data_IF_678422071647
#
_entry.id   IF_678422071647
#
_cell.length_a   1.000
_cell.length_b   1.000
_cell.length_c   1.000
_cell.angle_alpha   90.00
_cell.angle_beta   90.00
_cell.angle_gamma   90.00
#
_symmetry.space_group_name_H-M   'P 1'
#
loop_
_entity.id
_entity.type
_entity.pdbx_description
1 polymer ?
#
# COMPACT_ATOMS: atom_id res chain seq x y z
N UNK A 1 6.11 16.86 68.46
CA UNK A 1 7.41 17.37 67.54
C UNK A 1 8.21 16.33 67.09
N UNK A 2 8.33 16.39 66.30
CA UNK A 2 9.60 15.10 65.71
C UNK A 2 9.19 13.96 65.38
N UNK A 3 8.48 13.37 64.62
CA UNK A 3 9.07 12.34 63.44
C UNK A 3 8.44 12.59 62.09
N UNK A 4 8.92 13.84 61.14
CA UNK A 4 8.60 14.38 60.33
C UNK A 4 9.64 14.45 59.26
N UNK A 5 10.98 13.41 59.35
CA UNK A 5 11.66 13.72 59.06
C UNK A 5 12.62 12.52 58.14
N UNK A 6 11.99 11.69 57.82
CA UNK A 6 12.41 10.49 57.03
C UNK A 6 11.96 9.51 55.73
N UNK A 7 11.13 10.44 54.98
CA UNK A 7 10.73 10.47 54.07
C UNK A 7 11.51 10.57 52.50
N UNK A 8 12.76 11.79 52.91
CA UNK A 8 13.35 12.25 51.78
C UNK A 8 14.50 11.40 50.99
N UNK A 9 14.81 10.25 51.25
CA UNK A 9 16.14 9.35 50.87
C UNK A 9 15.83 8.10 50.22
N UNK A 10 14.55 7.94 49.16
CA UNK A 10 14.27 7.07 48.20
C UNK A 10 14.13 7.41 46.63
N UNK A 11 14.35 8.71 46.47
CA UNK A 11 14.85 9.59 45.46
C UNK A 11 15.84 8.84 44.43
N UNK A 12 16.10 7.59 44.52
CA UNK A 12 17.39 7.24 43.59
C UNK A 12 17.16 7.08 42.00
N UNK A 13 17.33 7.86 41.33
CA UNK A 13 17.27 8.05 40.00
C UNK A 13 17.84 7.37 39.16
N UNK A 14 17.15 5.96 39.27
CA UNK A 14 17.68 5.08 37.43
C UNK A 14 18.03 5.95 36.37
N UNK A 15 18.12 6.85 36.19
CA UNK A 15 18.43 7.76 34.83
C UNK A 15 19.23 6.43 34.27
N UNK A 16 18.70 5.55 33.34
CA UNK A 16 18.91 4.65 32.62
C UNK A 16 19.50 5.68 31.38
N UNK A 17 20.97 6.61 30.87
CA UNK A 17 21.66 6.80 30.04
C UNK A 17 21.65 5.46 29.14
N UNK A 18 20.49 5.69 27.86
CA UNK A 18 20.97 4.96 26.76
C UNK A 18 21.84 5.58 26.39
N UNK A 19 23.19 5.13 25.57
CA UNK A 19 23.88 5.81 24.90
C UNK A 19 23.50 6.44 23.51
N UNK A 20 23.69 7.53 22.84
CA UNK A 20 23.21 7.77 21.55
C UNK A 20 23.27 6.84 20.35
N UNK A 21 24.34 6.02 20.48
CA UNK A 21 24.53 4.45 19.93
C UNK A 21 23.20 3.82 19.82
N UNK A 22 22.94 3.26 21.36
CA UNK A 22 21.18 2.72 21.23
C UNK A 22 20.33 3.73 20.84
N UNK A 23 19.99 4.72 20.65
CA UNK A 23 19.18 6.19 20.09
C UNK A 23 19.15 5.64 18.67
N UNK A 24 20.23 5.78 18.05
CA UNK A 24 20.41 5.80 16.68
C UNK A 24 20.24 4.91 15.87
N UNK A 25 20.99 2.90 16.93
CA UNK A 25 20.14 1.85 16.34
C UNK A 25 18.71 1.75 16.08
N UNK A 26 18.01 1.85 17.28
CA UNK A 26 16.81 1.83 17.11
C UNK A 26 15.91 2.76 16.03
N UNK A 27 16.26 4.00 16.04
CA UNK A 27 16.20 4.93 14.46
C UNK A 27 16.44 4.17 13.55
N UNK A 28 17.11 3.04 13.10
CA UNK A 28 17.41 2.76 12.00
C UNK A 28 16.55 1.38 11.75
N UNK A 29 16.24 0.62 13.00
CA UNK A 29 15.15 -0.07 12.96
C UNK A 29 13.99 0.29 12.51
N UNK A 30 13.39 1.19 12.44
CA UNK A 30 11.96 1.94 12.46
C UNK A 30 12.34 2.34 10.79
N UNK A 31 12.17 1.79 9.87
CA UNK A 31 12.14 1.63 8.35
C UNK A 31 12.03 2.51 7.87
N UNK A 32 12.41 3.39 7.27
CA UNK A 32 12.14 4.72 7.45
C UNK A 32 11.08 5.13 5.89
N UNK A 33 10.19 3.86 5.73
CA UNK A 33 9.52 3.51 4.61
C UNK A 33 8.16 3.33 5.25
N UNK A 34 7.83 3.01 6.60
CA UNK A 34 6.46 3.18 7.48
C UNK A 34 6.29 4.37 8.29
N UNK A 35 5.01 4.74 8.30
CA UNK A 35 4.57 5.93 8.87
C UNK A 35 2.71 5.44 9.61
N UNK A 36 2.71 5.64 11.16
CA UNK A 36 1.48 5.63 11.28
C UNK A 36 -0.09 6.67 10.80
N UNK A 37 -0.67 6.58 10.19
CA UNK A 37 -1.58 7.17 9.88
C UNK A 37 -2.84 7.65 10.30
N UNK A 38 -3.33 6.56 11.70
CA UNK A 38 -4.44 6.61 12.05
C UNK A 38 -4.87 4.84 12.97
N UNK A 39 -5.85 5.09 13.80
CA UNK A 39 -6.11 3.97 14.00
C UNK A 39 -7.53 3.56 13.62
N UNK A 40 -8.00 2.28 13.73
CA UNK A 40 -9.19 1.95 13.64
C UNK A 40 -10.13 2.52 14.28
N UNK A 41 -11.14 2.99 14.35
CA UNK A 41 -12.16 3.73 14.92
C UNK A 41 -13.65 2.52 14.68
N UNK A 42 -13.91 2.58 13.83
CA UNK A 42 -15.01 1.09 13.40
C UNK A 42 -14.75 0.34 12.52
N UNK A 43 -15.71 -0.84 12.45
CA UNK A 43 -15.17 -2.07 11.80
C UNK A 43 -16.83 -2.69 11.20
N UNK A 44 -17.34 -2.37 9.67
CA UNK A 44 -18.03 -3.05 9.28
C UNK A 44 -17.80 -4.43 8.92
N UNK A 45 -17.94 -5.49 9.85
CA UNK A 45 -18.02 -7.01 9.34
C UNK A 45 -19.11 -7.30 7.78
N UNK A 46 -20.25 -6.90 8.47
CA UNK A 46 -21.07 -6.88 6.82
C UNK A 46 -20.82 -6.17 5.65
N UNK A 47 -20.59 -4.89 5.84
CA UNK A 47 -20.06 -4.34 4.46
C UNK A 47 -18.60 -4.41 4.57
N UNK A 48 -17.54 -5.39 5.28
CA UNK A 48 -16.35 -5.24 4.69
C UNK A 48 -15.46 -3.86 4.13
N UNK A 49 -15.77 -3.20 5.22
CA UNK A 49 -15.13 -1.86 5.56
C UNK A 49 -14.28 -1.14 6.67
N UNK A 50 -13.94 -0.62 7.02
CA UNK A 50 -13.70 0.26 8.42
C UNK A 50 -13.24 1.87 8.21
N UNK A 51 -13.62 2.35 9.27
CA UNK A 51 -13.22 3.68 9.58
C UNK A 51 -12.21 3.55 10.16
N UNK A 52 -11.32 4.50 9.81
CA UNK A 52 -10.04 4.87 10.07
C UNK A 52 -9.74 6.44 10.69
N UNK A 53 -9.56 6.89 12.33
CA UNK A 53 -9.53 7.68 12.60
C UNK A 53 -8.12 8.30 12.18
N UNK A 54 -8.04 9.56 11.61
CA UNK A 54 -6.73 10.26 11.28
C UNK A 54 -6.00 10.58 12.23
N UNK A 55 -4.86 10.44 12.23
CA UNK A 55 -3.64 11.22 13.52
C UNK A 55 -2.68 12.37 13.18
N UNK A 56 -3.66 13.23 13.05
CA UNK A 56 -2.87 14.93 12.99
C UNK A 56 -3.47 15.41 11.77
N UNK A 57 -3.38 16.20 11.06
CA UNK A 57 -4.09 16.94 9.98
C UNK A 57 -3.47 16.94 8.58
N UNK A 58 -2.26 15.97 8.27
CA UNK A 58 -1.69 15.61 7.35
C UNK A 58 -2.91 14.96 6.31
N UNK A 59 -2.23 14.53 4.87
CA UNK A 59 -2.98 13.99 3.87
C UNK A 59 -2.48 12.61 4.00
N UNK A 60 -3.14 11.40 3.62
CA UNK A 60 -3.29 10.43 3.26
C UNK A 60 -2.11 9.65 2.12
N UNK A 61 -0.90 9.38 2.55
CA UNK A 61 0.26 9.17 1.05
C UNK A 61 -0.70 8.01 -0.27
N UNK A 62 -0.90 8.62 -1.35
CA UNK A 62 -1.59 7.54 -2.43
C UNK A 62 -0.06 6.83 -3.05
N UNK A 63 -0.76 5.80 -3.62
CA UNK A 63 -0.27 4.71 -4.45
C UNK A 63 0.50 3.82 -3.29
N UNK A 64 0.41 3.83 -2.16
CA UNK A 64 1.26 2.88 -1.01
C UNK A 64 -0.05 1.92 -0.54
N UNK A 65 0.83 1.00 -0.07
CA UNK A 65 -0.31 -0.41 0.70
C UNK A 65 -0.47 0.46 2.13
N UNK A 66 -1.74 0.14 2.67
CA UNK A 66 -2.17 0.36 3.80
C UNK A 66 -2.48 -1.11 4.75
N UNK A 67 -1.56 -1.52 6.01
CA UNK A 67 -2.49 -2.39 6.59
C UNK A 67 -2.78 -2.10 8.21
N UNK A 68 -3.85 -2.09 8.53
CA UNK A 68 -3.16 -2.71 10.25
C UNK A 68 -3.03 -3.72 10.92
N UNK A 69 -2.48 -3.04 11.98
CA UNK A 69 -1.64 -3.52 13.34
C UNK A 69 -2.37 -3.84 14.41
N UNK A 70 -2.49 -5.12 14.82
CA UNK A 70 -3.05 -5.03 16.36
C UNK A 70 -2.13 -5.15 17.37
N UNK A 71 -2.46 -5.10 19.06
CA UNK A 71 -1.24 -5.22 20.00
C UNK A 71 -0.42 -6.98 20.15
N UNK A 72 -1.51 -7.66 19.41
CA UNK A 72 -1.03 -8.98 19.47
C UNK A 72 -0.36 -9.61 18.10
N UNK A 73 0.10 -8.43 17.21
CA UNK A 73 0.54 -8.83 15.84
C UNK A 73 -0.29 -9.08 14.56
N UNK A 74 -1.50 -9.38 14.65
CA UNK A 74 -2.63 -9.71 13.93
C UNK A 74 -2.25 -8.00 13.00
N UNK A 75 -2.78 -8.63 11.40
CA UNK A 75 -3.10 -7.57 10.31
C UNK A 75 -3.92 -8.41 9.71
N UNK A 76 -4.23 -6.92 9.02
CA UNK A 76 -5.62 -6.72 8.02
C UNK A 76 -5.17 -5.73 6.75
N UNK A 77 -4.98 -6.48 5.56
CA UNK A 77 -4.90 -5.51 4.23
C UNK A 77 -6.20 -4.55 4.32
N UNK A 78 -5.69 -3.21 3.83
CA UNK A 78 -6.94 -2.03 3.48
C UNK A 78 -6.68 -1.41 2.38
N UNK A 79 -7.47 -1.16 1.50
CA UNK A 79 -7.53 -0.33 0.69
C UNK A 79 -8.44 1.31 0.83
N UNK A 80 -8.00 2.22 1.04
CA UNK A 80 -8.18 3.29 0.84
C UNK A 80 -9.48 3.72 -0.05
N UNK A 81 -10.82 3.81 0.08
CA UNK A 81 -11.81 4.49 -0.35
C UNK A 81 -11.52 5.81 -1.31
N UNK A 82 -11.05 6.54 -0.93
CA UNK A 82 -10.93 8.00 -1.13
C UNK A 82 -11.93 8.67 -0.56
N UNK A 83 -12.95 8.14 0.33
CA UNK A 83 -13.74 8.93 1.02
C UNK A 83 -13.55 9.47 2.69
N UNK A 84 -13.43 10.63 2.71
CA UNK A 84 -13.26 11.56 4.16
C UNK A 84 -14.80 12.12 4.50
N UNK A 85 -15.01 11.65 5.96
CA UNK A 85 -15.55 12.40 6.61
C UNK A 85 -15.50 12.98 7.70
N UNK A 86 -14.86 13.71 7.95
CA UNK A 86 -14.19 15.14 8.78
C UNK A 86 -12.72 14.29 9.55
N UNK A 87 -12.82 13.90 10.32
CA UNK A 87 -11.54 13.36 10.83
C UNK A 87 -11.36 11.23 10.87
N UNK A 88 -11.94 11.09 9.88
CA UNK A 88 -11.79 9.80 9.54
C UNK A 88 -12.02 9.29 8.48
N UNK A 89 -10.92 8.68 7.79
CA UNK A 89 -11.16 7.74 6.60
C UNK A 89 -11.86 6.39 6.30
N UNK A 90 -12.33 6.21 5.17
CA UNK A 90 -12.99 4.91 4.66
C UNK A 90 -11.68 4.07 4.52
N UNK A 91 -12.08 3.13 4.25
CA UNK A 91 -11.15 1.89 3.74
C UNK A 91 -11.77 0.38 3.77
N UNK A 92 -11.85 0.11 2.56
CA UNK A 92 -12.02 -1.48 2.72
C UNK A 92 -11.19 -2.35 3.16
N UNK A 93 -12.08 -3.70 3.57
CA UNK A 93 -11.29 -4.39 4.50
C UNK A 93 -10.67 -5.80 3.05
N UNK A 94 -9.83 -5.46 2.77
CA UNK A 94 -9.37 -6.52 1.75
C UNK A 94 -8.78 -8.10 2.24
N UNK A 95 -8.59 -8.36 3.53
CA UNK A 95 -8.25 -9.50 4.52
C UNK A 95 -7.94 -9.39 5.28
N UNK A 96 -7.25 -10.60 5.99
CA UNK A 96 -7.37 -10.51 7.59
C UNK A 96 -8.39 -10.25 8.55
N UNK A 97 -7.94 -9.20 9.81
CA UNK A 97 -9.23 -9.38 11.17
C UNK A 97 -8.40 -8.33 11.35
N UNK A 98 -9.24 -7.17 11.43
CA UNK A 98 -9.10 -5.60 12.23
C UNK A 98 -10.11 -5.56 13.58
N UNK A 99 -9.60 -5.23 14.54
CA UNK A 99 -10.64 -4.30 15.75
C UNK A 99 -10.07 -3.29 15.62
N UNK A 100 -11.16 -2.55 16.22
CA UNK A 100 -11.26 -1.17 17.07
C UNK A 100 -9.67 -0.84 18.03
N UNK A 101 -8.96 0.42 17.46
CA UNK A 101 -7.48 1.04 18.35
C UNK A 101 -6.37 0.63 17.50
N UNK A 102 -6.70 -0.64 16.67
CA UNK A 102 -5.42 -1.33 15.69
C UNK A 102 -5.01 0.04 15.12
N UNK A 103 -3.26 -0.13 14.56
CA UNK A 103 -2.98 1.26 14.36
C UNK A 103 -3.14 0.96 12.55
N UNK A 104 -3.23 2.26 11.78
CA UNK A 104 -3.10 1.55 10.52
C UNK A 104 -1.87 2.84 9.89
N UNK A 105 -0.95 1.86 9.26
CA UNK A 105 0.52 1.61 8.88
C UNK A 105 0.40 2.06 7.40
N UNK A 106 0.89 3.25 7.05
CA UNK A 106 1.10 2.90 5.32
C UNK A 106 2.65 2.31 4.89
N UNK A 107 2.86 1.61 3.99
CA UNK A 107 4.05 1.22 3.39
C UNK A 107 3.85 2.04 2.10
N UNK A 108 5.37 3.47 2.56
CA UNK A 108 5.69 3.81 1.22
C UNK A 108 6.87 2.74 -0.22
N UNK A 109 7.02 2.83 -0.74
CA UNK A 109 7.71 2.00 -1.90
C UNK A 109 9.58 2.98 -1.43
N UNK A 110 10.35 2.63 -1.46
CA UNK A 110 11.38 3.32 -1.52
C UNK A 110 11.55 3.48 -3.12
N UNK A 111 11.46 5.00 -3.21
CA UNK A 111 12.06 5.52 -4.27
C UNK A 111 13.06 4.58 -5.31
N UNK A 112 12.75 3.55 -6.28
CA UNK A 112 13.58 3.16 -7.40
C UNK A 112 12.99 1.69 -7.79
N UNK A 113 11.88 1.23 -7.91
CA UNK A 113 10.59 0.53 -8.38
C UNK A 113 9.78 1.45 -8.95
N UNK A 114 10.00 2.27 -10.16
CA UNK A 114 9.06 3.05 -11.03
C UNK A 114 9.52 2.25 -12.05
N UNK A 115 7.65 1.71 -11.89
CA UNK A 115 7.80 0.79 -13.52
C UNK A 115 8.30 1.78 -14.83
N UNK A 116 8.91 1.16 -15.61
CA UNK A 116 8.97 1.68 -16.96
C UNK A 116 7.78 0.92 -17.84
N UNK A 117 7.16 0.91 -18.60
CA UNK A 117 6.56 0.84 -20.02
C UNK A 117 4.49 1.08 -20.01
N UNK A 118 4.58 1.94 -20.15
CA UNK A 118 3.50 2.98 -20.63
C UNK A 118 3.69 3.92 -21.60
N UNK A 119 3.60 4.02 -22.47
CA UNK A 119 3.99 4.56 -23.49
C UNK A 119 4.95 4.54 -24.25
N UNK A 120 5.33 4.34 -25.71
CA UNK A 120 5.37 4.49 -27.12
C UNK A 120 4.88 3.53 -28.34
N UNK A 121 3.21 4.12 -28.95
CA UNK A 121 3.42 3.98 -29.80
C UNK A 121 3.00 5.42 -30.47
N UNK A 122 3.52 5.78 -31.58
CA UNK A 122 3.96 6.48 -32.56
C UNK A 122 3.69 6.20 -34.38
N UNK A 123 2.67 6.27 -34.66
CA UNK A 123 3.18 5.50 -36.01
C UNK A 123 3.88 5.71 -37.51
N UNK A 124 4.47 5.32 -37.87
CA UNK A 124 5.94 5.04 -38.86
C UNK A 124 5.18 4.96 -40.14
N UNK A 125 4.77 6.02 -40.83
CA UNK A 125 4.20 5.70 -42.58
C UNK A 125 5.58 5.95 -43.30
N UNK A 126 5.26 4.59 -44.48
CA UNK A 126 5.54 4.91 -45.81
C UNK A 126 7.65 4.76 -45.87
N UNK A 127 8.04 3.90 -46.37
CA UNK A 127 8.65 3.68 -47.15
C UNK A 127 9.47 2.62 -47.84
N UNK A 128 9.37 2.12 -49.30
CA UNK A 128 9.54 1.40 -50.27
C UNK A 128 11.02 0.76 -49.93
N UNK A 129 11.04 -0.58 -50.31
CA UNK A 129 12.40 -0.98 -50.71
C UNK A 129 12.01 -2.50 -51.01
N UNK A 130 11.96 -2.71 -52.86
CA UNK A 130 11.81 -4.04 -53.62
C UNK A 130 13.82 -4.51 -53.19
N UNK A 131 13.09 -5.82 -53.50
CA UNK A 131 14.08 -6.87 -53.70
C UNK A 131 13.64 -8.06 -54.43
N UNK A 132 13.72 -8.23 -55.80
CA UNK A 132 13.36 -9.57 -56.30
C UNK A 132 13.93 -10.80 -56.17
N UNK A 133 13.03 -11.82 -56.55
CA UNK A 133 13.94 -12.89 -57.32
C UNK A 133 13.65 -13.89 -56.12
N UNK A 134 13.06 -15.47 -56.49
CA UNK A 134 12.73 -16.41 -57.70
C UNK A 134 12.19 -17.59 -56.91
N UNK A 135 11.08 -17.84 -57.66
CA UNK A 135 11.10 -19.44 -57.89
C UNK A 135 10.12 -20.28 -57.13
N UNK A 136 9.30 -21.03 -57.17
CA UNK A 136 8.59 -21.53 -57.86
C UNK A 136 6.98 -22.17 -57.45
N UNK A 137 6.51 -22.74 -58.62
CA UNK A 137 4.74 -22.52 -58.64
C UNK A 137 4.25 -24.26 -58.04
N UNK A 138 3.53 -24.53 -57.30
CA UNK A 138 2.70 -25.74 -57.74
C UNK A 138 1.47 -25.04 -56.90
N UNK A 139 0.12 -25.59 -57.45
CA UNK A 139 -1.00 -26.36 -56.83
C UNK A 139 -2.61 -25.03 -56.35
N UNK A 140 -2.91 -24.38 -57.31
CA UNK A 140 -4.61 -24.21 -57.09
C UNK A 140 -5.24 -25.51 -57.84
N UNK A 141 -6.66 -25.70 -56.69
CA UNK A 141 -7.76 -24.55 -56.67
C UNK A 141 -7.98 -24.75 -55.23
N UNK A 142 -8.61 -23.60 -54.91
CA UNK A 142 -9.98 -22.89 -54.91
C UNK A 142 -11.22 -24.46 -54.18
N UNK A 143 -11.26 -24.26 -52.96
CA UNK A 143 -13.02 -24.68 -52.18
C UNK A 143 -13.44 -23.10 -51.67
N UNK A 144 -14.35 -22.45 -52.67
CA UNK A 144 -15.64 -21.28 -52.22
C UNK A 144 -16.31 -22.04 -51.25
N UNK A 145 -16.93 -21.67 -50.13
CA UNK A 145 -17.93 -20.68 -49.52
C UNK A 145 -18.11 -20.61 -48.51
N UNK A 146 -18.07 -18.93 -48.49
CA UNK A 146 -18.85 -18.27 -47.50
C UNK A 146 -20.21 -18.67 -46.51
N UNK A 147 -20.46 -18.20 -45.23
CA UNK A 147 -20.65 -18.88 -44.34
C UNK A 147 -22.18 -18.76 -44.19
N UNK A 148 -22.56 -19.81 -43.63
CA UNK A 148 -24.14 -19.80 -42.90
C UNK A 148 -24.92 -19.06 -42.16
N UNK A 149 -25.43 -18.40 -41.87
CA UNK A 149 -25.74 -17.58 -41.43
C UNK A 149 -27.36 -17.89 -40.10
N UNK A 150 -27.85 -17.35 -39.11
CA UNK A 150 -28.15 -18.30 -38.26
C UNK A 150 -29.31 -17.58 -38.49
N UNK A 151 -30.76 -18.72 -37.98
CA UNK A 151 -32.42 -18.05 -38.07
C UNK A 151 -32.57 -18.66 -36.77
N UNK A 152 -33.54 -17.48 -36.42
CA UNK A 152 -34.94 -17.66 -35.59
C UNK A 152 -34.70 -18.44 -34.17
#
# INVERSE_FOLDING_TARGET
>A
MKFLLLISLFLVSCGNKASPDELKKRKDIASSNQIIVGRIASVSRRGKFVLIQKLGTGTLPKGVIYQSRGPDGRTASLRLSGERIRDFFAADLLSGKTEKGNAVIAYQYPEGRQTTEENKIQPEDETNGVTKENLDADGLPADDQVPQTIRD
#
